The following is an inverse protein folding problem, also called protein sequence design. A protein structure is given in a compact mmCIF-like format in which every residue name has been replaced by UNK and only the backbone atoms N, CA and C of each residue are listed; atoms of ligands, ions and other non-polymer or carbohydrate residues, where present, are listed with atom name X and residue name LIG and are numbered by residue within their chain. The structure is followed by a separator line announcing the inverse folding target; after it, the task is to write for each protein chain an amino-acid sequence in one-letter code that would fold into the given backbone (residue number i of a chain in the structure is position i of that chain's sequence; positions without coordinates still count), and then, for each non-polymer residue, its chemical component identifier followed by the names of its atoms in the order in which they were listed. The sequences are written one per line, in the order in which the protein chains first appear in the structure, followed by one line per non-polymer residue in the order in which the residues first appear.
data_IF_579013509029
#
_entry.id   IF_579013509029
#
_cell.length_a   1.000
_cell.length_b   1.000
_cell.length_c   1.000
_cell.angle_alpha   90.00
_cell.angle_beta   90.00
_cell.angle_gamma   90.00
#
_symmetry.space_group_name_H-M   'P 1'
#
loop_
_entity.id
_entity.type
_entity.pdbx_description
1 polymer ?
#
# COMPACT_ATOMS: atom_id res chain seq x y z
N UNK A 1 9.29 5.35 20.97
CA UNK A 1 9.28 5.94 19.94
C UNK A 1 8.31 5.14 18.76
N UNK A 2 6.75 5.79 18.76
CA UNK A 2 6.35 4.52 17.67
C UNK A 2 5.89 5.26 16.29
N UNK A 3 6.30 3.99 15.48
CA UNK A 3 6.19 4.98 14.39
C UNK A 3 5.22 4.39 13.55
N UNK A 4 4.27 4.82 13.89
CA UNK A 4 2.40 4.01 12.81
C UNK A 4 2.31 4.77 11.75
N UNK A 5 3.35 4.38 10.31
CA UNK A 5 2.90 5.00 9.02
C UNK A 5 2.73 4.27 7.67
N UNK A 6 1.65 4.51 7.39
CA UNK A 6 0.86 4.40 6.07
C UNK A 6 1.63 5.05 5.30
N UNK A 7 2.95 4.65 5.09
CA UNK A 7 3.67 5.24 3.57
C UNK A 7 3.05 5.40 2.25
N UNK A 8 2.31 6.65 1.95
CA UNK A 8 2.19 6.61 0.10
C UNK A 8 1.59 5.21 -0.55
N UNK A 9 0.07 5.80 -0.68
CA UNK A 9 -0.43 5.00 -1.89
C UNK A 9 -0.51 5.39 -3.01
N UNK A 10 0.34 4.98 -3.50
CA UNK A 10 0.48 5.45 -5.33
C UNK A 10 -0.07 4.65 -6.15
N UNK A 11 -0.75 5.13 -6.59
CA UNK A 11 -1.59 4.58 -8.01
C UNK A 11 -0.47 4.65 -9.00
N UNK A 12 0.20 3.70 -9.89
CA UNK A 12 0.79 3.41 -10.85
C UNK A 12 0.22 2.84 -12.19
N UNK A 13 0.37 3.98 -12.66
CA UNK A 13 -0.43 3.62 -13.98
C UNK A 13 1.15 3.78 -15.13
N UNK A 14 1.08 3.01 -16.36
CA UNK A 14 1.61 2.84 -17.20
C UNK A 14 1.28 3.73 -18.48
N UNK A 15 2.63 4.75 -18.56
CA UNK A 15 2.15 5.43 -20.17
C UNK A 15 3.26 4.04 -21.36
N UNK A 16 2.59 4.16 -22.61
CA UNK A 16 3.27 3.59 -23.66
C UNK A 16 4.83 4.43 -24.47
N UNK A 17 6.28 3.74 -23.48
CA UNK A 17 7.09 4.89 -24.58
C UNK A 17 7.03 5.08 -26.15
N UNK A 18 7.11 6.44 -26.23
CA UNK A 18 7.21 6.61 -27.41
C UNK A 18 8.48 6.35 -27.67
N UNK A 19 8.86 5.92 -28.81
CA UNK A 19 10.16 5.62 -29.70
C UNK A 19 10.82 7.04 -30.11
N UNK A 20 11.97 7.11 -29.61
CA UNK A 20 12.82 8.67 -29.98
C UNK A 20 14.53 7.54 -30.48
N UNK A 21 14.92 8.08 -32.08
CA UNK A 21 16.08 7.62 -32.53
C UNK A 21 17.30 6.95 -32.10
N UNK A 22 17.36 5.73 -32.59
CA UNK A 22 18.96 4.89 -33.25
C UNK A 22 20.15 5.37 -32.12
N UNK A 23 19.86 5.12 -30.84
CA UNK A 23 21.30 4.93 -29.98
C UNK A 23 20.91 3.77 -29.05
N UNK A 24 21.76 2.58 -29.63
CA UNK A 24 21.99 1.29 -28.98
C UNK A 24 21.76 1.60 -26.75
N UNK A 25 20.94 2.25 -26.84
CA UNK A 25 20.50 2.43 -25.10
C UNK A 25 20.22 0.87 -24.96
N UNK A 26 20.97 0.50 -23.46
CA UNK A 26 20.13 -0.70 -23.41
C UNK A 26 19.11 -0.30 -22.37
N UNK A 27 17.94 0.23 -22.62
CA UNK A 27 16.75 0.77 -22.37
C UNK A 27 15.59 0.04 -21.84
N UNK A 28 15.58 -0.36 -20.72
CA UNK A 28 15.17 -1.12 -20.10
C UNK A 28 13.36 -0.84 -20.86
N UNK A 29 13.40 -2.32 -21.49
CA UNK A 29 11.29 -2.11 -22.17
C UNK A 29 10.44 -2.65 -21.01
N UNK A 30 10.83 -1.58 -19.75
CA UNK A 30 9.90 -1.51 -18.56
C UNK A 30 8.86 -0.92 -18.42
N UNK A 31 7.42 -1.17 -18.21
CA UNK A 31 6.11 0.03 -18.07
C UNK A 31 6.84 1.17 -17.41
N UNK A 32 6.02 2.39 -18.27
CA UNK A 32 6.74 3.46 -16.99
C UNK A 32 5.60 3.56 -15.80
N UNK A 33 6.55 3.80 -14.40
CA UNK A 33 5.18 3.71 -13.35
C UNK A 33 5.21 5.22 -12.83
N UNK A 34 3.96 5.65 -12.60
CA UNK A 34 3.85 7.26 -12.02
C UNK A 34 3.27 7.43 -10.92
N UNK A 35 2.57 8.23 -10.26
CA UNK A 35 1.94 8.00 -8.85
C UNK A 35 1.00 9.04 -8.83
N UNK A 36 -0.12 8.88 -8.92
CA UNK A 36 -1.55 9.62 -8.98
C UNK A 36 -2.30 9.98 -7.93
N UNK A 37 -2.24 9.45 -6.63
CA UNK A 37 -2.66 9.79 -5.70
C UNK A 37 -1.81 9.76 -4.16
N UNK A 38 -1.46 10.11 -3.00
CA UNK A 38 -0.70 9.73 -2.09
C UNK A 38 -1.67 9.86 -0.85
N UNK A 39 -1.77 9.63 0.31
CA UNK A 39 -2.86 9.98 1.33
C UNK A 39 -2.42 9.05 2.28
N UNK A 40 -2.38 9.35 3.65
CA UNK A 40 -2.22 8.89 5.15
C UNK A 40 -2.97 9.23 6.35
N UNK A 41 -2.94 8.46 7.48
CA UNK A 41 -4.30 8.80 8.51
C UNK A 41 -3.23 9.98 9.09
N UNK A 42 -3.62 10.72 9.94
CA UNK A 42 -2.81 11.59 11.07
C UNK A 42 -2.26 10.36 12.20
N UNK A 43 -1.16 10.79 12.58
CA UNK A 43 0.31 10.28 13.15
C UNK A 43 -0.17 9.94 14.69
N UNK A 44 -0.96 9.10 15.33
CA UNK A 44 -1.25 9.33 17.02
C UNK A 44 -0.09 8.85 17.93
N UNK A 45 -0.10 10.02 18.95
CA UNK A 45 1.03 9.24 20.11
C UNK A 45 0.16 8.24 20.86
N UNK A 46 1.68 7.38 21.24
CA UNK A 46 1.04 6.30 22.03
C UNK A 46 0.28 6.30 23.23
N UNK A 47 -1.17 5.24 23.36
CA UNK A 47 -1.87 5.70 24.26
C UNK A 47 -3.15 7.27 24.20
N UNK A 48 -2.94 7.50 22.45
CA UNK A 48 -3.85 8.80 22.32
C UNK A 48 -5.07 8.33 21.82
N UNK A 49 -5.91 9.66 21.12
CA UNK A 49 -6.84 9.59 20.41
C UNK A 49 -6.90 7.78 19.78
N UNK A 50 -5.77 7.85 18.73
CA UNK A 50 -5.74 6.80 17.54
C UNK A 50 -6.10 5.15 18.23
N UNK A 51 -5.77 5.12 19.78
CA UNK A 51 -5.51 3.75 20.38
C UNK A 51 -6.63 2.88 20.41
N UNK A 52 -7.95 3.43 20.47
CA UNK A 52 -8.75 2.58 20.15
C UNK A 52 -8.90 1.79 19.38
N UNK A 53 -7.81 2.01 17.75
CA UNK A 53 -7.89 1.57 16.36
C UNK A 53 -7.24 0.23 16.26
N UNK A 54 -7.21 -0.70 15.44
CA UNK A 54 -6.29 -1.61 15.23
C UNK A 54 -5.76 -1.08 13.85
N UNK A 55 -4.27 -1.98 13.66
CA UNK A 55 -3.37 -1.36 12.46
C UNK A 55 -4.90 -1.43 10.95
N UNK A 56 -4.90 -2.94 10.60
CA UNK A 56 -6.16 -2.86 9.48
C UNK A 56 -7.53 -1.49 9.44
N UNK A 57 -7.82 -1.11 10.72
CA UNK A 57 -8.36 -0.11 10.52
C UNK A 57 -8.22 1.29 10.31
N UNK A 58 -7.01 1.63 10.36
CA UNK A 58 -6.07 2.87 10.14
C UNK A 58 -5.94 2.71 8.39
N UNK A 59 -5.62 1.70 8.29
CA UNK A 59 -5.49 0.69 6.91
C UNK A 59 -6.40 1.40 5.87
N UNK A 60 -7.41 0.96 6.39
CA UNK A 60 -8.32 0.97 5.90
C UNK A 60 -9.37 2.64 5.19
N UNK A 61 -9.18 3.17 6.19
CA UNK A 61 -9.16 4.36 6.06
C UNK A 61 -8.24 5.18 5.26
N UNK A 62 -6.57 4.81 4.99
CA UNK A 62 -5.83 5.39 4.32
C UNK A 62 -5.98 4.99 3.24
N UNK A 63 -6.54 4.02 2.42
CA UNK A 63 -6.40 3.39 1.17
C UNK A 63 -8.24 3.65 0.83
N UNK A 64 -9.26 4.14 1.44
CA UNK A 64 -10.60 4.14 1.01
C UNK A 64 -10.30 5.89 0.68
N UNK A 65 -9.45 6.51 1.16
CA UNK A 65 -8.92 8.16 1.09
C UNK A 65 -8.06 8.27 0.09
N UNK A 66 -7.52 7.04 -0.46
CA UNK A 66 -6.17 7.18 -1.69
C UNK A 66 -7.19 6.92 -2.94
N UNK A 67 -7.72 5.92 -3.32
CA UNK A 67 -8.91 5.18 -3.69
C UNK A 67 -9.45 6.69 -4.70
N UNK A 68 -10.31 7.11 -3.48
CA UNK A 68 -11.10 8.39 -3.81
C UNK A 68 -10.33 9.23 -4.35
N UNK A 69 -9.48 9.93 -3.57
CA UNK A 69 -8.36 10.67 -4.16
C UNK A 69 -7.87 10.70 -5.70
N UNK A 70 -7.87 9.33 -5.66
CA UNK A 70 -7.72 8.96 -7.07
C UNK A 70 -8.65 9.16 -8.15
N UNK A 71 -10.04 9.32 -7.80
CA UNK A 71 -10.97 9.64 -9.02
C UNK A 71 -11.23 8.09 -9.83
N UNK A 72 -10.61 6.61 -8.79
CA UNK A 72 -10.98 5.41 -10.14
C UNK A 72 -12.01 4.81 -9.11
N UNK A 73 -13.28 3.86 -9.78
CA UNK A 73 -13.75 2.90 -9.84
C UNK A 73 -12.88 2.07 -8.31
N UNK A 74 -13.57 1.64 -7.24
CA UNK A 74 -12.70 0.84 -6.56
C UNK A 74 -12.81 -0.88 -7.26
N UNK A 75 -12.93 -0.84 -7.81
CA UNK A 75 -13.35 -2.29 -8.86
C UNK A 75 -11.53 -2.35 -10.04
N UNK A 76 -11.23 -1.22 -10.08
CA UNK A 76 -9.80 -1.11 -11.05
C UNK A 76 -8.73 -1.77 -9.96
N UNK A 77 -8.83 -1.65 -9.16
CA UNK A 77 -7.68 -1.92 -8.20
C UNK A 77 -7.46 -3.38 -8.05
N UNK A 78 -6.22 -3.62 -8.92
CA UNK A 78 -6.03 -5.33 -9.25
C UNK A 78 -5.21 -5.62 -8.12
N UNK A 79 -4.46 -5.13 -7.10
CA UNK A 79 -3.71 -5.90 -5.84
C UNK A 79 -3.09 -4.84 -5.26
N UNK A 80 -3.52 -5.47 -3.76
CA UNK A 80 -2.79 -4.28 -2.64
C UNK A 80 -1.57 -5.15 -2.12
N UNK A 81 -0.41 -3.91 -1.76
CA UNK A 81 0.70 -4.37 -0.66
C UNK A 81 0.75 -3.20 0.21
N UNK A 82 0.57 -4.18 1.86
CA UNK A 82 0.11 -3.01 3.07
C UNK A 82 1.74 -3.69 3.65
N UNK A 83 2.44 -3.31 4.13
CA UNK A 83 3.77 -3.19 4.77
C UNK A 83 2.96 -3.14 6.57
N UNK A 84 3.15 -4.16 7.63
CA UNK A 84 3.09 -4.01 8.06
C UNK A 84 4.33 -4.83 9.21
N UNK A 85 4.86 -4.41 10.49
CA UNK A 85 5.68 -4.89 11.25
C UNK A 85 5.37 -5.99 12.61
N UNK A 86 4.52 -5.39 13.16
CA UNK A 86 3.90 -5.90 14.35
C UNK A 86 2.39 -6.72 13.50
N UNK A 87 2.65 -8.04 13.49
CA UNK A 87 1.06 -8.38 12.96
C UNK A 87 0.36 -9.66 14.01
N UNK A 88 0.84 -9.56 15.12
CA UNK A 88 0.75 -10.38 16.45
C UNK A 88 -0.94 -9.58 16.97
N UNK A 89 -2.16 -10.24 16.89
CA UNK A 89 -3.08 -9.73 17.35
C UNK A 89 -3.90 -9.17 16.09
N UNK A 90 -3.28 -8.55 15.20
CA UNK A 90 -4.43 -7.89 14.34
C UNK A 90 -5.12 -9.10 12.95
N UNK A 91 -5.25 -10.14 13.82
CA UNK A 91 -5.86 -11.54 12.79
C UNK A 91 -5.25 -11.63 11.72
N UNK A 92 -6.15 -12.44 10.92
CA UNK A 92 -5.73 -12.98 9.60
C UNK A 92 -5.24 -12.18 8.34
N UNK A 93 -4.53 -12.42 7.72
CA UNK A 93 -4.60 -11.62 6.62
C UNK A 93 -4.28 -10.05 6.79
N UNK A 94 -3.53 -9.32 7.85
CA UNK A 94 -3.91 -7.93 8.12
C UNK A 94 -4.53 -7.04 6.50
N UNK A 95 -3.61 -7.08 5.66
CA UNK A 95 -3.68 -6.17 4.37
C UNK A 95 -5.01 -6.43 3.93
N UNK A 96 -5.68 -7.78 3.89
CA UNK A 96 -7.08 -7.98 3.36
C UNK A 96 -7.96 -7.61 4.10
N UNK A 97 -7.78 -7.37 5.64
CA UNK A 97 -8.72 -7.30 6.26
C UNK A 97 -8.98 -5.98 5.78
N UNK A 98 -7.98 -4.89 5.74
CA UNK A 98 -7.43 -3.51 5.34
C UNK A 98 -8.73 -3.47 4.05
N UNK A 99 -8.63 -3.74 3.13
CA UNK A 99 -8.33 -3.75 1.51
C UNK A 99 -10.60 -3.93 1.62
N UNK A 100 -11.04 -5.15 2.14
CA UNK A 100 -12.18 -5.62 2.14
C UNK A 100 -13.55 -4.79 2.49
N UNK A 101 -12.18 -4.00 4.11
CA UNK A 101 -13.10 -3.21 4.82
C UNK A 101 -13.14 -1.62 4.20
N UNK A 102 -12.20 -1.64 3.65
CA UNK A 102 -12.59 0.01 2.45
C UNK A 102 -13.35 -0.63 1.21
N UNK A 103 -13.83 -1.79 1.05
CA UNK A 103 -14.71 -1.98 0.09
C UNK A 103 -14.33 -2.32 -1.44
N UNK A 104 -12.80 -2.50 -1.40
CA UNK A 104 -12.57 -3.04 -2.40
C UNK A 104 -12.79 -4.05 -2.67
N UNK A 105 -12.60 -4.74 -4.30
CA UNK A 105 -13.41 -6.10 -4.19
C UNK A 105 -12.44 -7.73 -3.47
N UNK A 106 -13.72 -8.40 -3.29
CA UNK A 106 -13.50 -9.28 -2.75
C UNK A 106 -12.31 -10.23 -3.70
N UNK A 107 -12.30 -10.29 -5.11
CA UNK A 107 -11.29 -10.80 -5.86
C UNK A 107 -9.59 -10.20 -5.96
N UNK A 108 -9.80 -8.97 -5.35
CA UNK A 108 -8.65 -8.19 -5.33
C UNK A 108 -7.67 -9.12 -4.09
N UNK A 109 -6.67 -9.83 -4.82
CA UNK A 109 -5.73 -10.15 -4.10
C UNK A 109 -4.51 -9.17 -2.99
N UNK A 110 -4.33 -9.44 -2.14
CA UNK A 110 -3.33 -8.44 -0.87
C UNK A 110 -2.22 -9.23 -0.67
N UNK A 111 -1.05 -8.83 -0.25
CA UNK A 111 0.08 -9.65 0.52
C UNK A 111 0.42 -8.24 1.75
N UNK A 112 0.66 -9.10 2.84
CA UNK A 112 1.19 -8.40 4.14
C UNK A 112 2.62 -8.31 4.14
N UNK A 113 3.65 -7.56 3.76
CA UNK A 113 4.96 -7.09 3.97
C UNK A 113 5.91 -6.81 5.16
N UNK A 114 6.35 -7.75 5.62
CA UNK A 114 7.32 -7.11 6.71
C UNK A 114 8.79 -6.82 6.27
N UNK A 115 9.58 -6.00 6.10
CA UNK A 115 10.52 -5.63 6.54
C UNK A 115 10.87 -4.07 7.23
N UNK A 116 10.82 -4.27 8.74
CA UNK A 116 10.63 -3.65 9.75
C UNK A 116 10.46 -2.06 9.27
N UNK A 117 11.04 -1.12 9.86
CA UNK A 117 11.09 0.45 9.24
C UNK A 117 10.70 0.44 7.93
N UNK A 118 11.33 -0.42 7.22
CA UNK A 118 11.21 -0.41 5.65
C UNK A 118 10.38 -0.86 5.07
N UNK A 119 8.86 -1.76 6.07
CA UNK A 119 8.20 -2.22 5.19
C UNK A 119 7.26 -1.39 4.21
N UNK A 120 6.82 -0.07 4.81
CA UNK A 120 5.62 0.52 3.99
C UNK A 120 6.49 0.56 2.40
N UNK A 121 7.99 1.25 2.47
CA UNK A 121 8.87 1.46 1.41
C UNK A 121 8.95 -0.13 0.37
N UNK A 122 8.87 -1.30 1.11
CA UNK A 122 8.93 -2.45 0.48
C UNK A 122 7.77 -2.82 -0.42
N UNK A 123 6.52 -2.47 0.35
CA UNK A 123 5.61 -2.35 -0.12
C UNK A 123 5.61 -1.87 -1.87
N UNK A 124 5.82 -0.43 -1.79
CA UNK A 124 5.96 0.44 -2.88
C UNK A 124 6.77 -0.12 -3.90
N UNK A 125 8.10 -1.04 -3.46
CA UNK A 125 9.10 -1.43 -4.48
C UNK A 125 8.26 -2.37 -5.45
N UNK A 126 8.06 -3.52 -4.42
CA UNK A 126 7.51 -4.82 -4.78
C UNK A 126 6.38 -4.75 -5.82
N UNK A 127 5.33 -3.79 -5.49
CA UNK A 127 4.17 -3.17 -6.82
C UNK A 127 4.89 -2.77 -7.71
N UNK A 128 5.73 -1.64 -7.64
CA UNK A 128 6.25 -1.04 -9.07
C UNK A 128 6.71 -2.01 -9.93
N UNK A 129 7.63 -2.91 -9.25
CA UNK A 129 8.03 -4.43 -10.31
C UNK A 129 6.94 -5.29 -10.87
N UNK A 130 5.91 -5.21 -9.97
CA UNK A 130 4.87 -5.61 -10.94
C UNK A 130 4.63 -5.30 -12.15
N UNK A 131 4.28 -3.89 -11.42
CA UNK A 131 3.69 -2.68 -12.98
C UNK A 131 4.75 -2.98 -13.89
N UNK A 132 5.90 -2.60 -13.41
CA UNK A 132 7.08 -2.35 -14.60
C UNK A 132 7.02 -3.69 -15.20
N UNK A 133 6.72 -4.91 -14.85
CA UNK A 133 6.62 -5.96 -15.36
C UNK A 133 5.18 -6.54 -16.00
N UNK A 134 4.50 -5.06 -16.32
CA UNK A 134 3.55 -5.39 -16.68
C UNK A 134 2.29 -6.70 -15.92
N UNK A 135 2.31 -7.04 -14.61
CA UNK A 135 1.96 -8.37 -14.33
C UNK A 135 0.32 -7.79 -13.94
N UNK A 136 0.30 -6.29 -13.62
CA UNK A 136 -0.81 -5.25 -12.97
C UNK A 136 -0.50 -4.15 -13.82
N UNK A 137 -1.94 -3.40 -13.56
CA UNK A 137 -1.57 -1.74 -14.33
C UNK A 137 -2.35 -0.85 -13.10
N UNK A 138 -3.01 -1.25 -12.42
CA UNK A 138 -3.42 -0.46 -11.26
C UNK A 138 -3.32 -1.42 -9.92
N UNK A 139 -2.59 -0.92 -8.92
CA UNK A 139 -2.06 -1.34 -7.73
C UNK A 139 -2.32 -0.40 -6.55
N UNK A 140 -2.38 -0.76 -5.16
CA UNK A 140 -2.32 -0.08 -4.30
C UNK A 140 -1.27 -0.83 -3.22
N UNK A 141 -0.10 0.06 -2.90
CA UNK A 141 0.53 0.18 -2.20
C UNK A 141 1.30 0.84 -0.68
N UNK A 142 1.49 0.25 0.17
CA UNK A 142 1.67 0.93 1.56
C UNK A 142 2.23 0.80 3.06
N UNK A 143 1.82 1.33 3.77
CA UNK A 143 1.77 0.54 5.49
C UNK A 143 1.13 0.68 6.48
N UNK A 144 0.89 -0.04 7.38
CA UNK A 144 -0.21 0.36 8.51
C UNK A 144 0.58 -0.63 9.53
N UNK A 145 0.18 0.05 10.85
CA UNK A 145 0.74 -0.20 11.85
C UNK A 145 0.03 0.14 13.22
N UNK A 146 -0.18 -0.74 14.17
CA UNK A 146 -0.72 -0.35 15.41
C UNK A 146 0.31 -0.59 16.66
N UNK A 147 0.85 0.55 17.66
CA UNK A 147 1.84 -0.48 18.87
C UNK A 147 0.91 -1.01 19.83
N UNK A 148 -0.61 -0.94 19.74
CA UNK A 148 -1.67 -1.61 20.88
C UNK A 148 -1.50 -2.24 20.56
N UNK A 149 -1.17 -3.38 19.97
CA UNK A 149 -1.61 -4.50 19.17
C UNK A 149 -0.73 -5.57 20.45
N UNK A 150 -1.54 -6.57 21.33
CA UNK A 150 -1.45 -7.64 22.44
C UNK A 150 0.39 -7.47 22.82
N UNK A 151 1.27 -8.14 21.71
CA UNK A 151 2.25 -8.36 21.56
C UNK A 151 3.18 -7.44 22.00
N UNK A 152 2.97 -6.35 21.72
CA UNK A 152 3.82 -4.96 22.52
C UNK A 152 3.64 -4.57 24.05
N UNK A 153 2.88 -4.87 24.65
CA UNK A 153 2.57 -4.68 25.91
C UNK A 153 2.71 -5.39 27.10
N UNK A 154 3.79 -5.99 26.86
CA UNK A 154 4.43 -6.58 27.76
C UNK A 154 5.77 -5.98 28.15
#
# INVERSE_FOLDING_TARGET
MGLLTVKNILKVSVKPLRAVNNVCIWRNRHHEVVIVSAVRTPIGSFRSSLSSLIAPQLGTVAIQGAVEKAGIPKDAVQEVYMGQVLQAGAGQAPARQAALNAGLNISTPCTTVNKVCASGMKSIMLASQNLMLGHQDIMVAGGMESVRSPCCLD
#
